data_IF_883754114090
#
_entry.id   IF_883754114090
#
_cell.length_a   1.000
_cell.length_b   1.000
_cell.length_c   1.000
_cell.angle_alpha   90.00
_cell.angle_beta   90.00
_cell.angle_gamma   90.00
#
_symmetry.space_group_name_H-M   'P 1'
#
loop_
_entity.id
_entity.type
_entity.pdbx_description
1 polymer ?
#
# COMPACT_ATOMS: atom_id res chain seq x y z
N UNK A 1 -58.12 41.01 -20.77
CA UNK A 1 -58.72 39.64 -20.39
C UNK A 1 -58.89 38.59 -20.70
N UNK A 2 -58.79 38.42 -22.31
CA UNK A 2 -59.20 37.23 -23.25
C UNK A 2 -57.53 36.10 -23.63
N UNK A 3 -56.50 37.03 -23.14
CA UNK A 3 -55.57 35.77 -23.00
C UNK A 3 -54.98 35.17 -22.18
N UNK A 4 -55.68 35.04 -21.36
CA UNK A 4 -55.40 34.04 -19.56
C UNK A 4 -56.27 32.75 -20.23
N UNK A 5 -57.08 32.99 -20.91
CA UNK A 5 -58.21 31.59 -21.34
C UNK A 5 -57.93 30.73 -22.20
N UNK A 6 -57.42 31.56 -23.47
CA UNK A 6 -56.48 30.66 -24.13
C UNK A 6 -55.55 29.71 -24.06
N UNK A 7 -54.74 30.65 -23.16
CA UNK A 7 -53.04 30.10 -22.55
C UNK A 7 -53.45 28.68 -21.88
N UNK A 8 -54.48 28.94 -21.00
CA UNK A 8 -54.86 27.24 -20.24
C UNK A 8 -55.54 26.84 -21.09
N UNK A 9 -56.14 26.72 -22.13
CA UNK A 9 -56.83 25.94 -23.16
C UNK A 9 -55.72 25.33 -23.45
N UNK A 10 -54.60 26.29 -24.26
CA UNK A 10 -53.36 25.25 -24.89
C UNK A 10 -52.56 24.57 -24.05
N UNK A 11 -51.99 24.82 -23.10
CA UNK A 11 -51.52 24.36 -21.91
C UNK A 11 -52.14 23.09 -21.52
N UNK A 12 -53.32 22.53 -21.24
CA UNK A 12 -54.28 21.57 -21.21
C UNK A 12 -53.98 20.35 -22.68
N UNK A 13 -54.20 21.21 -23.09
CA UNK A 13 -53.93 20.73 -24.63
C UNK A 13 -52.61 19.95 -24.69
N UNK A 14 -51.71 20.75 -25.07
CA UNK A 14 -50.18 20.10 -24.85
C UNK A 14 -50.03 19.23 -23.81
N UNK A 15 -50.91 19.06 -22.64
CA UNK A 15 -50.64 18.06 -22.10
C UNK A 15 -51.22 16.88 -21.74
N UNK A 16 -52.42 17.09 -22.69
CA UNK A 16 -53.01 15.85 -23.17
C UNK A 16 -52.43 15.46 -24.46
N UNK A 17 -51.82 15.99 -25.03
CA UNK A 17 -50.76 14.96 -26.30
C UNK A 17 -49.63 14.60 -25.47
N UNK A 18 -49.21 15.24 -24.90
CA UNK A 18 -47.98 14.35 -23.77
C UNK A 18 -48.46 13.27 -23.35
N UNK A 19 -49.33 13.35 -22.56
CA UNK A 19 -49.92 11.70 -22.05
C UNK A 19 -50.49 10.61 -23.21
N UNK A 20 -50.89 11.24 -24.06
CA UNK A 20 -51.41 10.23 -25.17
C UNK A 20 -50.10 9.95 -25.65
N UNK A 21 -49.06 10.78 -25.95
CA UNK A 21 -47.54 9.94 -26.50
C UNK A 21 -47.32 9.26 -25.31
N UNK A 22 -46.96 9.68 -23.95
CA UNK A 22 -46.58 8.32 -22.70
C UNK A 22 -47.39 7.54 -22.94
N UNK A 23 -48.74 7.38 -23.11
CA UNK A 23 -49.43 5.96 -23.28
C UNK A 23 -48.90 5.42 -24.62
N UNK A 24 -48.58 6.12 -25.88
CA UNK A 24 -48.28 5.30 -26.79
C UNK A 24 -47.12 4.53 -26.81
N UNK A 25 -46.16 5.35 -25.99
CA UNK A 25 -44.45 4.68 -25.58
C UNK A 25 -44.91 3.46 -24.61
N UNK A 26 -45.63 3.51 -23.88
CA UNK A 26 -45.80 2.51 -23.07
C UNK A 26 -46.48 1.76 -23.74
N UNK A 27 -47.06 1.25 -24.45
CA UNK A 27 -47.39 0.60 -25.42
C UNK A 27 -46.34 -0.09 -26.45
N UNK A 28 -45.55 0.54 -26.81
CA UNK A 28 -44.94 0.26 -27.60
C UNK A 28 -43.30 0.04 -26.88
N UNK A 29 -42.80 -0.02 -25.91
CA UNK A 29 -42.17 -0.66 -24.76
C UNK A 29 -42.83 -2.12 -24.04
N UNK A 30 -43.86 -2.11 -23.97
CA UNK A 30 -44.38 -3.50 -23.69
C UNK A 30 -44.51 -4.56 -24.94
N UNK A 31 -44.70 -3.88 -26.40
CA UNK A 31 -44.65 -4.87 -27.11
C UNK A 31 -42.77 -5.58 -27.52
N UNK A 32 -42.30 -4.37 -27.46
CA UNK A 32 -40.64 -4.05 -27.65
C UNK A 32 -39.63 -5.35 -26.97
N UNK A 33 -40.36 -5.35 -25.14
CA UNK A 33 -39.54 -5.74 -24.26
C UNK A 33 -40.63 -7.83 -24.70
N UNK A 34 -41.36 -7.93 -24.57
CA UNK A 34 -42.07 -9.30 -24.82
C UNK A 34 -41.40 -9.75 -26.33
N UNK A 35 -41.18 -9.35 -27.48
CA UNK A 35 -40.15 -9.66 -28.46
C UNK A 35 -39.36 -9.97 -27.91
N UNK A 36 -38.40 -8.81 -26.84
CA UNK A 36 -37.44 -9.51 -26.62
C UNK A 36 -37.28 -11.03 -25.58
N UNK A 37 -37.52 -10.86 -24.86
CA UNK A 37 -38.07 -11.73 -23.86
C UNK A 37 -38.17 -13.11 -24.81
N UNK A 38 -39.15 -13.31 -25.49
CA UNK A 38 -39.22 -14.32 -26.50
C UNK A 38 -38.02 -14.55 -27.45
N UNK A 39 -37.18 -13.31 -28.10
CA UNK A 39 -35.90 -13.53 -28.75
C UNK A 39 -35.45 -14.19 -27.93
N UNK A 40 -35.04 -13.54 -26.53
CA UNK A 40 -33.76 -13.87 -25.63
C UNK A 40 -34.06 -15.65 -24.92
N UNK A 41 -35.37 -15.84 -24.88
CA UNK A 41 -35.80 -17.31 -24.56
C UNK A 41 -35.35 -18.36 -25.68
N UNK A 42 -35.45 -18.22 -26.84
CA UNK A 42 -34.58 -18.81 -27.93
C UNK A 42 -33.26 -19.07 -28.31
N UNK A 43 -32.90 -18.14 -27.25
CA UNK A 43 -31.25 -17.54 -27.38
C UNK A 43 -30.86 -18.52 -26.59
N UNK A 44 -31.43 -18.35 -25.19
CA UNK A 44 -31.10 -19.10 -24.15
C UNK A 44 -30.56 -20.80 -24.68
N UNK A 45 -31.95 -21.04 -25.36
CA UNK A 45 -31.73 -22.72 -25.92
C UNK A 45 -30.30 -22.91 -26.49
N UNK A 46 -29.97 -21.76 -27.68
CA UNK A 46 -28.98 -22.43 -28.52
C UNK A 46 -27.65 -22.08 -27.21
N UNK A 47 -27.59 -21.29 -26.49
CA UNK A 47 -26.54 -21.04 -25.60
C UNK A 47 -26.66 -21.95 -24.62
N UNK A 48 -28.02 -23.37 -24.22
CA UNK A 48 -27.72 -24.33 -23.17
C UNK A 48 -27.34 -25.55 -23.69
N UNK A 49 -27.69 -25.53 -25.62
CA UNK A 49 -26.62 -26.53 -26.37
C UNK A 49 -25.41 -26.53 -26.34
N UNK A 50 -24.85 -25.29 -26.30
CA UNK A 50 -23.04 -24.80 -26.22
C UNK A 50 -22.29 -24.96 -25.27
N UNK A 51 -22.99 -24.19 -23.91
CA UNK A 51 -22.38 -24.39 -23.03
C UNK A 51 -22.66 -25.37 -22.15
N UNK A 52 -23.87 -25.92 -21.97
CA UNK A 52 -24.65 -26.35 -20.90
C UNK A 52 -25.95 -25.77 -19.79
N UNK A 53 -26.47 -26.09 -18.58
CA UNK A 53 -27.11 -25.94 -18.50
C UNK A 53 -26.91 -24.61 -17.00
N UNK A 54 -25.44 -24.92 -16.47
CA UNK A 54 -25.07 -24.32 -15.31
C UNK A 54 -24.66 -23.17 -16.09
N UNK A 55 -23.99 -22.79 -16.71
CA UNK A 55 -23.51 -21.64 -17.13
C UNK A 55 -24.10 -20.93 -17.96
N UNK A 56 -25.58 -21.16 -18.05
CA UNK A 56 -26.76 -20.01 -18.73
C UNK A 56 -27.38 -19.77 -17.31
N UNK A 57 -27.04 -20.47 -16.17
CA UNK A 57 -28.07 -20.15 -15.14
C UNK A 57 -28.71 -18.61 -15.45
N UNK A 58 -27.80 -17.08 -15.00
CA UNK A 58 -28.06 -15.94 -14.85
C UNK A 58 -28.87 -15.70 -16.00
N UNK A 59 -28.51 -16.03 -17.52
CA UNK A 59 -30.01 -15.63 -18.41
C UNK A 59 -31.22 -16.61 -17.67
N UNK A 60 -31.44 -17.88 -17.59
CA UNK A 60 -32.35 -18.19 -16.91
C UNK A 60 -33.63 -17.71 -15.94
N UNK A 61 -32.32 -17.48 -15.31
CA UNK A 61 -32.82 -16.48 -14.00
C UNK A 61 -33.35 -14.91 -14.11
N UNK A 62 -32.67 -14.36 -15.23
CA UNK A 62 -33.20 -13.41 -15.67
C UNK A 62 -34.51 -13.33 -16.65
N UNK A 63 -34.89 -14.15 -17.32
CA UNK A 63 -35.93 -14.59 -17.98
C UNK A 63 -37.03 -14.68 -17.35
N UNK A 64 -36.85 -15.41 -15.85
CA UNK A 64 -38.07 -15.67 -15.11
C UNK A 64 -37.94 -14.41 -14.28
N UNK A 65 -37.59 -13.70 -13.90
CA UNK A 65 -37.28 -12.30 -13.08
C UNK A 65 -38.14 -11.32 -14.13
N UNK A 66 -37.90 -11.16 -15.40
CA UNK A 66 -38.62 -10.49 -17.30
C UNK A 66 -39.89 -10.85 -16.82
N UNK A 67 -40.34 -12.19 -16.86
CA UNK A 67 -41.48 -12.98 -17.01
C UNK A 67 -42.46 -12.34 -15.88
N UNK A 68 -42.23 -12.16 -14.34
CA UNK A 68 -42.51 -11.46 -13.06
C UNK A 68 -43.13 -10.27 -13.35
N UNK A 69 -41.81 -9.66 -13.87
CA UNK A 69 -41.87 -8.11 -13.88
C UNK A 69 -42.86 -7.33 -15.17
N UNK A 70 -42.71 -8.25 -16.46
CA UNK A 70 -43.77 -7.95 -17.36
C UNK A 70 -45.00 -8.61 -17.25
N UNK A 71 -45.10 -9.55 -16.13
CA UNK A 71 -46.71 -9.78 -16.06
C UNK A 71 -47.45 -8.58 -14.88
N UNK A 72 -46.55 -7.98 -14.24
CA UNK A 72 -46.86 -6.53 -13.86
C UNK A 72 -47.20 -5.15 -14.48
N UNK A 73 -46.50 -5.77 -15.91
CA UNK A 73 -46.44 -3.89 -17.03
C UNK A 73 -47.80 -4.47 -18.08
N UNK A 74 -48.18 -5.47 -18.24
CA UNK A 74 -49.12 -5.94 -18.73
C UNK A 74 -50.75 -6.05 -17.86
N UNK A 75 -50.66 -5.92 -16.56
CA UNK A 75 -51.57 -5.83 -15.85
C UNK A 75 -51.88 -4.36 -15.58
N UNK A 76 -50.54 -3.77 -15.26
CA UNK A 76 -51.13 -1.59 -15.11
C UNK A 76 -51.73 -1.60 -16.82
N UNK A 77 -51.19 -2.07 -17.75
CA UNK A 77 -51.74 -1.72 -19.23
C UNK A 77 -53.24 -1.81 -18.88
N UNK A 78 -53.71 -3.37 -18.80
CA UNK A 78 -54.87 -3.91 -18.37
C UNK A 78 -55.87 -2.90 -18.07
N UNK A 79 -55.06 -2.47 -16.87
CA UNK A 79 -56.15 -0.77 -15.78
C UNK A 79 -56.05 0.12 -16.56
N UNK A 80 -55.75 0.73 -17.30
CA UNK A 80 -55.12 1.84 -18.09
C UNK A 80 -56.15 1.75 -19.46
N UNK A 81 -57.14 0.65 -19.88
CA UNK A 81 -57.52 0.16 -20.66
C UNK A 81 -59.34 -0.41 -20.42
N UNK A 82 -58.98 -0.57 -19.05
CA UNK A 82 -60.90 -0.81 -18.26
C UNK A 82 -61.89 0.36 -18.65
N UNK A 83 -62.81 -0.09 -17.89
CA UNK A 83 -64.40 0.15 -18.08
C UNK A 83 -64.82 1.31 -16.57
N UNK A 84 -63.35 1.59 -16.42
CA UNK A 84 -63.29 2.43 -14.75
C UNK A 84 -62.60 3.66 -15.23
N UNK A 85 -63.48 5.00 -15.33
CA UNK A 85 -62.79 5.78 -15.80
C UNK A 85 -61.17 6.35 -14.62
N UNK A 86 -60.33 6.42 -15.65
CA UNK A 86 -59.26 6.65 -14.38
C UNK A 86 -58.79 7.90 -14.00
N UNK A 87 -57.86 8.89 -13.19
CA UNK A 87 -57.69 10.10 -13.14
C UNK A 87 -56.36 10.44 -14.32
N UNK A 88 -56.03 11.39 -14.89
CA UNK A 88 -54.58 11.44 -15.77
C UNK A 88 -53.43 11.81 -15.25
N UNK A 89 -53.41 11.58 -13.72
CA UNK A 89 -52.39 11.59 -13.29
C UNK A 89 -51.75 10.04 -12.45
N UNK A 90 -52.67 9.29 -12.18
CA UNK A 90 -52.87 7.76 -12.15
C UNK A 90 -52.62 7.46 -13.27
N UNK A 91 -53.01 7.81 -14.79
CA UNK A 91 -52.73 7.05 -15.83
C UNK A 91 -51.13 7.42 -16.56
N UNK A 92 -50.87 8.86 -16.02
CA UNK A 92 -48.97 9.17 -16.07
C UNK A 92 -47.99 7.85 -14.89
N UNK A 93 -48.96 7.85 -14.03
CA UNK A 93 -47.65 7.01 -12.98
C UNK A 93 -47.98 5.76 -13.34
N UNK A 94 -48.87 5.36 -14.04
CA UNK A 94 -48.77 3.43 -14.79
C UNK A 94 -48.10 3.34 -15.72
N UNK A 95 -48.54 4.62 -17.01
CA UNK A 95 -47.25 4.93 -18.26
C UNK A 95 -46.01 4.70 -18.11
N UNK A 96 -45.78 5.24 -16.85
CA UNK A 96 -44.21 5.38 -16.65
C UNK A 96 -43.79 4.34 -15.78
N UNK A 97 -44.70 3.69 -15.25
CA UNK A 97 -44.14 2.71 -14.46
C UNK A 97 -43.79 1.14 -15.76
N UNK A 98 -45.08 1.24 -16.41
CA UNK A 98 -45.05 0.18 -17.76
C UNK A 98 -43.60 0.46 -18.39
N UNK A 99 -42.92 2.18 -18.73
CA UNK A 99 -42.03 2.41 -19.56
C UNK A 99 -40.54 1.59 -18.57
N UNK A 100 -40.82 1.96 -17.11
CA UNK A 100 -39.51 1.66 -16.59
C UNK A 100 -39.32 0.23 -16.29
N UNK A 101 -40.44 -0.93 -16.31
CA UNK A 101 -40.76 -2.16 -16.59
C UNK A 101 -40.29 -2.75 -17.76
N UNK A 102 -40.05 -2.72 -18.87
CA UNK A 102 -39.61 -2.68 -20.14
C UNK A 102 -38.32 -2.56 -20.12
N UNK A 103 -38.20 -1.00 -19.59
CA UNK A 103 -36.54 -0.51 -20.28
C UNK A 103 -35.36 -1.14 -19.12
N UNK A 104 -35.96 -1.69 -17.88
CA UNK A 104 -35.02 -2.67 -17.37
C UNK A 104 -35.00 -3.79 -17.89
N UNK A 105 -35.95 -4.37 -18.01
CA UNK A 105 -36.09 -6.03 -18.93
C UNK A 105 -35.13 -6.04 -19.93
N UNK A 106 -35.01 -4.90 -21.44
CA UNK A 106 -34.47 -5.16 -21.86
C UNK A 106 -33.28 -4.99 -21.83
N UNK A 107 -32.82 -3.91 -20.67
CA UNK A 107 -31.11 -3.80 -20.18
C UNK A 107 -30.85 -5.02 -19.78
N UNK A 108 -31.47 -5.76 -18.39
CA UNK A 108 -31.11 -7.05 -18.00
C UNK A 108 -31.40 -8.26 -18.75
N UNK A 109 -32.24 -8.04 -19.75
CA UNK A 109 -31.45 -9.50 -21.15
C UNK A 109 -30.12 -8.90 -22.01
N UNK A 110 -30.42 -8.03 -22.59
CA UNK A 110 -28.86 -7.42 -23.10
C UNK A 110 -27.73 -7.68 -22.35
N UNK A 111 -27.71 -7.01 -21.10
CA UNK A 111 -26.57 -7.57 -20.08
C UNK A 111 -26.19 -9.21 -20.29
N UNK A 112 -27.05 -10.01 -20.19
CA UNK A 112 -27.47 -11.41 -19.33
C UNK A 112 -26.60 -12.34 -21.21
N UNK A 113 -27.08 -11.43 -22.05
CA UNK A 113 -26.89 -12.16 -23.27
C UNK A 113 -25.29 -11.68 -24.09
N UNK A 114 -24.91 -10.40 -23.49
CA UNK A 114 -23.59 -9.79 -23.78
C UNK A 114 -22.50 -10.59 -23.34
N UNK A 115 -23.02 -11.09 -21.95
CA UNK A 115 -22.11 -11.67 -20.69
C UNK A 115 -21.57 -13.00 -21.34
N UNK A 116 -22.67 -13.96 -22.43
CA UNK A 116 -22.71 -15.06 -22.92
C UNK A 116 -21.90 -15.28 -24.04
N UNK A 117 -21.87 -13.80 -25.05
CA UNK A 117 -20.98 -13.74 -26.30
C UNK A 117 -19.57 -14.36 -26.37
N UNK A 118 -19.00 -13.89 -25.40
CA UNK A 118 -17.39 -14.62 -25.51
C UNK A 118 -17.51 -15.67 -25.09
N UNK A 119 -17.95 -16.99 -23.92
CA UNK A 119 -18.00 -18.25 -23.81
C UNK A 119 -18.70 -18.94 -24.91
N UNK A 120 -19.71 -18.41 -25.58
CA UNK A 120 -20.16 -19.09 -26.58
C UNK A 120 -19.16 -19.37 -28.18
N UNK A 121 -18.41 -18.25 -28.72
CA UNK A 121 -17.38 -18.06 -29.05
C UNK A 121 -16.14 -19.18 -29.09
N UNK A 122 -16.01 -18.97 -27.34
CA UNK A 122 -14.99 -20.05 -27.04
C UNK A 122 -15.60 -21.56 -27.44
N UNK A 123 -16.53 -21.59 -26.64
CA UNK A 123 -17.18 -22.72 -26.91
C UNK A 123 -17.01 -23.51 -28.71
N UNK A 124 -17.39 -22.63 -29.22
CA UNK A 124 -17.31 -22.78 -30.76
C UNK A 124 -16.28 -22.99 -31.47
N UNK A 125 -14.72 -22.54 -31.15
CA UNK A 125 -13.61 -22.98 -31.18
C UNK A 125 -12.83 -23.96 -30.65
N UNK A 126 -13.58 -24.80 -29.78
CA UNK A 126 -13.09 -25.50 -28.91
C UNK A 126 -12.37 -26.85 -29.95
N UNK A 127 -13.29 -27.32 -31.16
CA UNK A 127 -12.27 -28.31 -31.89
C UNK A 127 -10.89 -27.68 -32.05
N UNK A 128 -10.97 -26.47 -32.70
CA UNK A 128 -9.59 -26.11 -33.15
C UNK A 128 -8.99 -25.63 -32.36
N UNK A 129 -9.03 -25.24 -30.50
CA UNK A 129 -8.18 -25.31 -29.76
C UNK A 129 -7.65 -26.52 -29.04
N UNK A 130 -8.85 -28.00 -29.11
CA UNK A 130 -8.18 -28.96 -29.05
C UNK A 130 -7.35 -29.44 -30.30
N UNK A 131 -7.27 -29.23 -31.66
CA UNK A 131 -6.16 -29.61 -31.99
C UNK A 131 -4.78 -28.83 -32.08
N UNK A 132 -5.03 -27.48 -31.69
CA UNK A 132 -3.58 -26.37 -31.01
C UNK A 132 -3.18 -27.45 -30.19
N UNK A 133 -3.78 -27.64 -28.97
CA UNK A 133 -3.09 -28.71 -27.64
C UNK A 133 -2.71 -29.51 -28.70
N UNK A 134 -2.97 -30.60 -29.02
CA UNK A 134 -2.34 -31.75 -29.44
C UNK A 134 -0.83 -31.69 -30.30
N UNK A 135 -1.62 -30.67 -31.22
CA UNK A 135 0.01 -30.06 -32.08
C UNK A 135 1.24 -29.54 -31.00
N UNK A 136 0.51 -28.80 -29.98
CA UNK A 136 1.72 -28.36 -28.72
C UNK A 136 2.07 -29.31 -27.96
N UNK A 137 1.47 -30.46 -27.65
CA UNK A 137 1.83 -31.88 -27.08
C UNK A 137 3.05 -32.54 -27.95
N UNK A 138 2.54 -32.48 -28.99
CA UNK A 138 3.21 -33.41 -29.78
C UNK A 138 4.80 -32.70 -30.03
N UNK A 139 4.74 -31.34 -30.38
CA UNK A 139 5.99 -30.18 -29.88
C UNK A 139 6.73 -30.61 -28.74
N UNK A 140 5.80 -30.29 -27.81
CA UNK A 140 6.79 -30.68 -26.29
C UNK A 140 6.91 -31.93 -26.01
N UNK A 141 6.62 -33.30 -26.72
CA UNK A 141 7.44 -34.37 -26.27
C UNK A 141 8.30 -34.64 -27.09
N UNK A 142 8.44 -33.88 -28.24
CA UNK A 142 9.95 -33.95 -29.29
C UNK A 142 10.83 -32.90 -28.72
N UNK A 143 10.42 -31.90 -27.69
CA UNK A 143 11.92 -31.10 -26.57
C UNK A 143 11.93 -31.93 -26.02
N UNK A 144 11.06 -33.08 -24.94
CA UNK A 144 11.61 -33.87 -23.66
C UNK A 144 13.35 -34.40 -23.79
N UNK A 145 13.37 -34.98 -24.81
CA UNK A 145 14.77 -35.61 -25.24
C UNK A 145 16.06 -34.63 -25.15
N UNK A 146 15.39 -33.21 -25.96
CA UNK A 146 16.28 -32.53 -26.01
C UNK A 146 16.41 -31.92 -24.67
N UNK A 147 15.72 -31.68 -23.87
CA UNK A 147 15.80 -31.30 -22.45
C UNK A 147 16.68 -31.87 -21.66
N UNK A 148 16.36 -33.33 -21.58
CA UNK A 148 17.19 -34.19 -20.75
C UNK A 148 18.69 -34.34 -20.94
N UNK A 149 19.18 -34.28 -22.57
CA UNK A 149 20.77 -34.18 -23.19
C UNK A 149 20.96 -32.86 -22.49
N UNK A 150 20.51 -31.65 -22.27
CA UNK A 150 20.66 -30.66 -21.95
C UNK A 150 21.27 -30.60 -20.46
N UNK A 151 20.21 -31.28 -19.72
CA UNK A 151 20.49 -31.11 -17.99
C UNK A 151 21.62 -32.35 -17.88
N UNK A 152 21.71 -33.16 -18.71
CA UNK A 152 22.93 -34.68 -18.37
C UNK A 152 24.17 -33.41 -18.74
N UNK A 153 24.44 -32.99 -19.89
CA UNK A 153 25.53 -31.80 -20.17
C UNK A 153 25.57 -30.97 -18.78
N UNK A 154 24.52 -30.25 -17.91
CA UNK A 154 24.70 -29.41 -17.36
C UNK A 154 24.82 -29.83 -16.04
N UNK A 155 24.55 -31.22 -15.47
CA UNK A 155 24.64 -32.11 -14.48
C UNK A 155 26.67 -32.13 -14.43
N UNK A 156 27.24 -31.83 -15.55
CA UNK A 156 28.76 -32.18 -15.67
C UNK A 156 29.71 -30.95 -15.05
N UNK A 157 28.85 -29.52 -15.85
CA UNK A 157 29.61 -28.73 -14.96
C UNK A 157 29.12 -27.76 -13.89
N UNK A 158 27.82 -28.47 -13.23
CA UNK A 158 27.15 -27.65 -12.05
C UNK A 158 26.79 -28.55 -11.37
N UNK A 159 26.82 -28.10 -9.40
CA UNK A 159 26.55 -28.83 -8.84
C UNK A 159 25.18 -29.14 -8.63
N UNK A 160 24.57 -30.30 -8.31
CA UNK A 160 23.10 -30.30 -7.63
C UNK A 160 22.23 -29.58 -7.38
N UNK A 161 22.90 -28.84 -6.11
CA UNK A 161 22.26 -27.97 -5.88
C UNK A 161 21.98 -27.05 -6.25
N UNK A 162 22.90 -26.23 -7.51
CA UNK A 162 22.66 -25.19 -8.96
C UNK A 162 21.24 -25.39 -9.52
N UNK A 163 21.29 -27.27 -10.04
CA UNK A 163 20.26 -27.57 -11.10
C UNK A 163 19.18 -27.94 -9.92
N UNK A 164 18.79 -27.75 -8.83
CA UNK A 164 17.45 -28.46 -8.06
C UNK A 164 16.87 -28.16 -9.03
N UNK A 165 16.53 -26.76 -9.10
CA UNK A 165 14.85 -25.72 -9.26
C UNK A 165 14.63 -26.82 -11.05
N UNK A 166 15.41 -27.03 -11.46
CA UNK A 166 15.58 -27.84 -13.16
C UNK A 166 15.73 -29.12 -13.03
N UNK A 167 15.92 -30.05 -12.42
CA UNK A 167 16.54 -31.42 -12.29
C UNK A 167 15.15 -32.31 -12.56
N UNK A 168 14.16 -32.09 -12.32
CA UNK A 168 12.88 -32.61 -11.93
C UNK A 168 12.23 -32.14 -13.44
N UNK A 169 12.56 -31.14 -14.02
CA UNK A 169 11.43 -30.46 -15.17
C UNK A 169 11.38 -30.91 -16.64
N UNK A 170 12.12 -31.72 -16.97
CA UNK A 170 11.99 -32.93 -18.19
C UNK A 170 11.11 -33.38 -17.88
N UNK A 171 10.75 -34.86 -16.73
CA UNK A 171 10.09 -35.65 -16.47
C UNK A 171 9.00 -34.64 -15.60
N UNK A 172 8.79 -33.75 -15.07
CA UNK A 172 6.95 -33.74 -14.86
C UNK A 172 6.32 -32.92 -16.50
N UNK A 173 7.60 -32.22 -17.27
CA UNK A 173 7.10 -31.72 -18.40
C UNK A 173 6.23 -33.23 -19.16
N UNK A 174 7.16 -34.17 -19.15
CA UNK A 174 6.98 -35.31 -20.22
C UNK A 174 4.87 -35.50 -19.52
N UNK A 175 4.80 -35.56 -18.25
CA UNK A 175 3.79 -36.19 -17.43
C UNK A 175 2.73 -35.28 -17.75
N UNK A 176 2.94 -33.99 -17.69
CA UNK A 176 2.02 -32.81 -18.08
C UNK A 176 1.58 -33.22 -19.70
N UNK A 177 2.34 -33.39 -20.55
CA UNK A 177 1.85 -33.41 -21.62
C UNK A 177 1.53 -34.47 -21.81
N UNK A 178 1.42 -35.51 -21.44
CA UNK A 178 0.03 -36.61 -21.49
C UNK A 178 -0.87 -36.66 -20.53
N UNK A 179 -0.75 -35.62 -19.39
CA UNK A 179 -1.88 -34.81 -18.80
C UNK A 179 -2.73 -34.39 -20.02
N UNK A 180 -2.18 -33.27 -20.14
CA UNK A 180 -2.82 -32.33 -21.34
C UNK A 180 -3.29 -33.06 -22.65
N UNK A 181 -2.84 -34.08 -23.12
CA UNK A 181 -3.16 -34.93 -24.70
C UNK A 181 -4.52 -35.75 -24.31
N UNK A 182 -4.45 -36.32 -22.79
CA UNK A 182 -5.65 -37.41 -22.22
C UNK A 182 -6.82 -36.55 -22.03
N UNK A 183 -6.80 -35.40 -21.46
CA UNK A 183 -7.38 -33.92 -21.44
C UNK A 183 -8.22 -33.60 -22.59
N UNK A 184 -7.71 -33.62 -23.57
CA UNK A 184 -8.05 -33.33 -25.24
C UNK A 184 -8.75 -33.96 -25.50
N UNK A 185 -8.77 -35.38 -25.38
CA UNK A 185 -8.95 -36.65 -25.56
C UNK A 185 -10.43 -36.91 -24.73
N UNK A 186 -10.59 -36.46 -23.62
CA UNK A 186 -12.03 -36.19 -22.56
C UNK A 186 -12.47 -35.49 -23.03
N UNK A 187 -12.01 -34.11 -23.22
CA UNK A 187 -12.74 -33.10 -23.94
C UNK A 187 -13.86 -33.55 -25.19
N UNK A 188 -13.08 -33.97 -25.86
CA UNK A 188 -13.67 -34.54 -27.14
C UNK A 188 -14.66 -35.30 -26.68
N UNK A 189 -14.55 -35.86 -26.39
CA UNK A 189 -15.41 -37.39 -25.90
C UNK A 189 -16.64 -36.82 -24.99
N UNK A 190 -16.46 -36.17 -23.94
CA UNK A 190 -17.59 -35.42 -23.72
C UNK A 190 -18.39 -34.20 -23.90
N UNK A 191 -17.77 -33.40 -25.15
CA UNK A 191 -18.73 -32.34 -26.27
C UNK A 191 -19.42 -33.83 -27.26
N UNK A 192 -19.21 -34.85 -27.70
CA UNK A 192 -19.62 -35.88 -28.36
C UNK A 192 -20.90 -35.97 -27.62
N UNK A 193 -20.63 -36.36 -26.36
CA UNK A 193 -21.88 -37.33 -25.74
C UNK A 193 -23.02 -35.63 -24.90
N UNK A 194 -22.21 -34.63 -25.32
CA UNK A 194 -23.61 -33.91 -24.89
C UNK A 194 -22.85 -32.67 -23.77
N UNK A 195 -21.44 -33.60 -22.55
CA UNK A 195 -21.24 -32.89 -21.13
C UNK A 195 -20.69 -31.67 -21.75
N UNK A 196 -21.15 -30.90 -22.08
CA UNK A 196 -20.53 -29.35 -22.24
C UNK A 196 -19.14 -28.89 -21.15
N UNK A 197 -20.44 -29.03 -20.07
CA UNK A 197 -19.11 -28.57 -18.83
C UNK A 197 -18.30 -29.30 -18.53
N UNK A 198 -18.35 -30.62 -18.61
CA UNK A 198 -17.22 -31.30 -18.09
C UNK A 198 -16.27 -31.20 -19.39
N UNK A 199 -16.45 -31.15 -21.03
CA UNK A 199 -15.81 -30.73 -22.10
C UNK A 199 -15.03 -30.02 -21.73
N UNK A 200 -15.78 -28.85 -21.30
CA UNK A 200 -14.72 -27.17 -20.91
C UNK A 200 -13.58 -27.75 -20.05
N UNK A 201 -13.94 -27.87 -19.05
CA UNK A 201 -13.25 -28.32 -17.50
C UNK A 201 -12.19 -29.23 -17.99
N UNK A 202 -11.90 -30.14 -18.68
CA UNK A 202 -11.43 -30.87 -19.29
C UNK A 202 -10.40 -30.28 -20.28
N UNK A 203 -11.20 -29.38 -21.09
CA UNK A 203 -9.97 -28.40 -21.99
C UNK A 203 -9.19 -27.23 -21.64
N UNK A 204 -10.01 -26.40 -20.66
CA UNK A 204 -8.70 -25.86 -19.68
C UNK A 204 -7.99 -26.33 -18.33
N UNK A 205 -8.09 -27.73 -18.32
CA UNK A 205 -7.24 -28.08 -17.78
C UNK A 205 -6.31 -28.97 -18.55
N UNK A 206 -6.16 -28.82 -19.72
CA UNK A 206 -5.32 -29.21 -20.33
C UNK A 206 -4.67 -28.23 -21.18
N UNK A 207 -5.10 -27.02 -21.65
CA UNK A 207 -4.36 -25.88 -21.86
C UNK A 207 -3.37 -25.45 -20.61
N UNK A 208 -3.88 -25.54 -19.17
CA UNK A 208 -3.07 -25.15 -18.47
C UNK A 208 -1.85 -26.34 -17.93
N UNK A 209 -2.14 -27.06 -18.56
CA UNK A 209 -1.17 -28.49 -18.61
C UNK A 209 -0.01 -27.95 -19.50
N UNK A 210 -0.19 -27.95 -20.94
CA UNK A 210 0.54 -27.54 -21.92
C UNK A 210 1.52 -26.35 -21.18
N UNK A 211 0.83 -25.51 -20.96
CA UNK A 211 1.60 -23.88 -20.50
C UNK A 211 2.68 -24.55 -19.41
N UNK A 212 2.18 -24.66 -18.55
CA UNK A 212 3.27 -25.36 -17.65
C UNK A 212 4.15 -26.37 -18.09
N UNK A 213 4.37 -27.26 -18.85
CA UNK A 213 5.18 -28.20 -19.21
C UNK A 213 5.90 -27.16 -20.39
N UNK A 214 5.39 -26.54 -20.78
CA UNK A 214 6.09 -25.56 -21.48
C UNK A 214 6.92 -24.82 -20.88
N UNK A 215 6.66 -23.88 -19.68
CA UNK A 215 7.27 -23.16 -18.84
C UNK A 215 8.41 -24.11 -17.96
N UNK A 216 8.29 -25.15 -17.86
CA UNK A 216 9.03 -26.39 -17.35
C UNK A 216 10.74 -26.26 -18.41
N UNK A 217 10.27 -26.77 -19.64
CA UNK A 217 10.85 -26.99 -20.80
C UNK A 217 11.88 -25.80 -20.58
N UNK A 218 11.15 -25.05 -21.10
CA UNK A 218 11.64 -23.36 -21.26
C UNK A 218 12.88 -22.68 -20.27
N UNK A 219 12.82 -23.02 -18.79
CA UNK A 219 13.44 -23.02 -17.74
C UNK A 219 14.56 -24.12 -18.03
N UNK A 220 14.48 -25.03 -18.75
CA UNK A 220 16.00 -25.59 -18.74
C UNK A 220 16.69 -25.09 -19.71
N UNK A 221 16.03 -25.26 -21.09
CA UNK A 221 17.19 -23.87 -21.86
C UNK A 221 17.46 -23.01 -21.64
N UNK A 222 16.74 -22.06 -20.60
CA UNK A 222 17.27 -20.37 -20.23
C UNK A 222 18.31 -20.46 -19.06
N UNK A 223 18.19 -21.63 -18.42
CA UNK A 223 18.85 -22.35 -17.60
C UNK A 223 20.89 -22.01 -17.35
N UNK A 224 21.15 -22.27 -19.13
CA UNK A 224 22.99 -22.48 -19.42
C UNK A 224 23.38 -20.76 -19.27
N UNK A 225 22.13 -19.85 -19.84
CA UNK A 225 22.44 -18.58 -20.29
C UNK A 225 22.91 -17.89 -18.79
N UNK A 226 21.77 -18.13 -17.93
CA UNK A 226 21.74 -17.70 -16.33
C UNK A 226 22.74 -17.74 -15.58
N UNK A 227 23.50 -19.29 -15.78
CA UNK A 227 24.39 -19.75 -15.08
C UNK A 227 25.63 -19.43 -15.40
N UNK A 228 25.96 -18.94 -16.73
CA UNK A 228 27.08 -18.25 -16.99
C UNK A 228 26.97 -16.02 -16.83
N UNK A 229 26.06 -15.87 -16.95
CA UNK A 229 25.82 -14.58 -16.44
C UNK A 229 25.73 -14.38 -15.20
N UNK A 230 25.94 -15.31 -14.17
CA UNK A 230 25.69 -15.19 -12.75
C UNK A 230 27.52 -15.66 -12.50
N UNK A 231 28.12 -16.41 -13.29
CA UNK A 231 29.45 -17.05 -13.01
C UNK A 231 30.15 -15.41 -13.70
N UNK A 232 29.95 -14.82 -14.62
CA UNK A 232 30.66 -13.52 -14.85
C UNK A 232 29.94 -12.60 -14.28
N UNK A 233 28.87 -12.29 -13.65
CA UNK A 233 29.05 -10.96 -12.29
C UNK A 233 29.45 -11.50 -11.47
N UNK A 234 29.87 -12.84 -11.09
CA UNK A 234 30.78 -13.22 -9.54
C UNK A 234 31.75 -13.22 -9.96
N UNK A 235 32.39 -13.11 -11.04
CA UNK A 235 33.95 -12.93 -11.48
C UNK A 235 34.35 -11.51 -11.34
N UNK A 236 32.88 -10.26 -11.03
CA UNK A 236 32.89 -8.95 -11.22
C UNK A 236 32.92 -8.37 -9.64
N UNK A 237 32.16 -9.17 -9.22
CA UNK A 237 32.24 -8.88 -7.30
C UNK A 237 33.39 -9.05 -6.74
N UNK A 238 34.09 -10.77 -7.15
CA UNK A 238 34.82 -10.85 -6.41
C UNK A 238 36.10 -9.70 -6.81
N UNK A 239 36.61 -9.55 -7.87
CA UNK A 239 37.71 -8.55 -8.19
C UNK A 239 36.99 -7.14 -6.91
N UNK A 240 36.07 -6.34 -7.18
CA UNK A 240 35.22 -5.59 -6.44
C UNK A 240 35.45 -6.00 -4.73
N UNK A 241 35.19 -7.23 -4.28
CA UNK A 241 34.90 -7.02 -2.89
C UNK A 241 36.58 -7.67 -2.39
N UNK A 242 37.57 -7.72 -3.45
CA UNK A 242 39.39 -7.41 -3.21
C UNK A 242 39.53 -6.17 -2.72
N UNK A 243 38.88 -5.25 -3.90
CA UNK A 243 39.15 -3.93 -3.55
C UNK A 243 38.59 -3.48 -2.39
N UNK A 244 37.44 -3.71 -2.23
CA UNK A 244 36.68 -3.58 -0.96
C UNK A 244 37.18 -3.70 0.44
N UNK A 245 37.63 -5.21 0.35
CA UNK A 245 38.20 -5.15 1.64
C UNK A 245 39.63 -4.43 1.68
N UNK A 246 40.62 -3.82 1.09
CA UNK A 246 41.42 -3.35 0.65
C UNK A 246 41.30 -1.62 1.27
N UNK A 247 40.31 -1.01 1.27
CA UNK A 247 39.65 -0.06 1.29
C UNK A 247 39.60 0.11 2.55
N UNK A 248 38.54 -0.94 2.94
CA UNK A 248 38.01 -1.05 4.57
C UNK A 248 39.32 -1.00 5.83
N UNK A 249 40.32 -1.43 4.69
CA UNK A 249 41.62 -1.89 6.17
C UNK A 249 41.77 -0.34 6.99
N UNK A 250 41.89 1.03 6.99
CA UNK A 250 41.73 2.21 7.50
C UNK A 250 40.36 2.27 8.86
N UNK A 251 39.55 1.08 8.64
CA UNK A 251 38.52 1.29 9.70
C UNK A 251 38.55 -0.05 10.24
N UNK A 252 39.66 -1.01 10.65
CA UNK A 252 39.60 -2.10 11.13
C UNK A 252 39.47 -1.78 12.98
N UNK A 253 39.76 -0.67 12.97
CA UNK A 253 39.47 -0.05 14.66
C UNK A 253 37.89 -0.05 15.10
N UNK A 254 36.79 0.35 14.05
CA UNK A 254 35.64 -0.17 14.20
C UNK A 254 34.98 -1.58 14.05
N UNK A 255 34.71 -2.39 15.42
CA UNK A 255 34.20 -3.63 15.16
C UNK A 255 33.55 -4.12 14.09
N UNK A 256 31.89 -3.50 13.82
CA UNK A 256 31.25 -3.95 12.92
C UNK A 256 31.95 -4.25 11.54
N UNK A 257 32.71 -2.89 10.90
CA UNK A 257 33.62 -3.45 9.76
C UNK A 257 34.34 -4.48 9.72
N UNK A 258 35.31 -4.80 10.78
CA UNK A 258 35.90 -5.87 11.36
C UNK A 258 35.65 -7.37 10.93
N UNK A 259 33.84 -7.16 11.81
CA UNK A 259 33.27 -8.39 11.69
C UNK A 259 32.54 -8.62 10.13
N UNK A 260 32.14 -7.60 9.47
CA UNK A 260 31.79 -7.83 7.95
C UNK A 260 33.03 -8.05 7.10
N UNK A 261 34.38 -7.50 7.18
CA UNK A 261 35.37 -8.03 6.97
C UNK A 261 35.64 -9.38 6.63
N UNK A 262 35.68 -9.84 7.61
CA UNK A 262 35.56 -11.27 8.16
C UNK A 262 34.82 -12.34 7.49
N UNK A 263 33.61 -12.27 7.26
CA UNK A 263 32.49 -12.51 6.51
C UNK A 263 32.77 -12.65 5.12
N UNK A 264 33.12 -11.43 4.39
CA UNK A 264 33.33 -11.21 3.34
C UNK A 264 34.79 -12.53 2.66
N UNK A 265 35.87 -12.04 3.56
CA UNK A 265 37.09 -12.96 3.43
C UNK A 265 36.45 -14.46 3.63
N UNK A 266 35.44 -15.01 4.50
CA UNK A 266 35.47 -16.23 4.75
C UNK A 266 34.41 -16.71 2.75
N UNK A 267 33.51 -15.93 2.96
CA UNK A 267 32.72 -16.30 1.74
C UNK A 267 33.36 -15.95 0.31
N UNK A 268 34.86 -15.52 0.20
CA UNK A 268 35.05 -15.37 -0.58
C UNK A 268 36.43 -16.73 -1.01
N UNK A 269 36.69 -17.45 0.53
CA UNK A 269 37.56 -18.28 0.37
C UNK A 269 36.28 -19.73 0.42
N UNK A 270 35.51 -19.78 0.11
CA UNK A 270 34.62 -20.70 0.63
C UNK A 270 33.78 -20.63 -1.38
N UNK A 271 34.36 -19.98 -1.97
CA UNK A 271 34.26 -20.13 -3.01
C UNK A 271 34.20 -21.49 -4.21
N UNK A 272 33.72 -22.03 -5.07
CA UNK A 272 34.28 -23.32 -5.26
C UNK A 272 35.48 -23.43 -6.61
N UNK A 273 36.60 -23.77 -5.84
CA UNK A 273 37.81 -23.93 -6.67
C UNK A 273 37.32 -24.46 -7.95
N UNK A 274 38.67 -24.26 -8.83
CA UNK A 274 38.79 -24.41 -10.36
C UNK A 274 38.70 -25.91 -10.36
N UNK A 275 37.90 -26.79 -11.58
CA UNK A 275 37.54 -27.88 -11.65
C UNK A 275 36.65 -28.14 -10.90
N UNK A 276 35.93 -28.08 -9.59
CA UNK A 276 35.26 -28.28 -9.32
C UNK A 276 33.39 -28.26 -9.98
N UNK A 277 32.36 -28.39 -9.56
CA UNK A 277 31.00 -27.90 -10.04
C UNK A 277 30.53 -27.18 -9.49
N UNK A 278 30.59 -25.93 -9.76
CA UNK A 278 29.94 -24.65 -8.97
C UNK A 278 28.55 -24.51 -8.39
N UNK A 279 28.12 -23.68 -7.60
CA UNK A 279 26.82 -23.08 -7.94
C UNK A 279 26.84 -21.80 -7.63
N UNK A 280 26.83 -21.18 -8.98
CA UNK A 280 26.82 -19.81 -9.54
C UNK A 280 25.59 -19.05 -8.68
N UNK A 281 24.46 -19.45 -8.66
CA UNK A 281 23.77 -18.69 -7.74
C UNK A 281 23.58 -18.17 -6.47
N UNK A 282 24.45 -19.46 -5.69
CA UNK A 282 24.29 -19.49 -4.24
C UNK A 282 25.39 -18.75 -3.94
N UNK A 283 26.60 -18.96 -4.83
CA UNK A 283 28.13 -17.80 -4.75
C UNK A 283 27.44 -16.86 -4.42
N UNK A 284 27.08 -16.00 -5.56
CA UNK A 284 26.59 -14.89 -5.81
C UNK A 284 25.80 -14.47 -4.80
N UNK A 285 24.51 -15.08 -4.50
CA UNK A 285 23.89 -14.20 -2.99
C UNK A 285 24.80 -14.31 -2.04
N UNK A 286 25.55 -15.29 -1.65
CA UNK A 286 26.08 -15.07 -0.57
C UNK A 286 27.34 -13.73 -0.39
N UNK A 287 28.03 -13.95 -1.58
CA UNK A 287 29.05 -13.12 -2.10
C UNK A 287 28.20 -11.47 -1.86
N UNK A 288 27.03 -11.34 -2.54
CA UNK A 288 26.42 -9.82 -2.58
C UNK A 288 25.90 -9.37 -1.27
N UNK A 289 25.44 -10.29 -0.84
CA UNK A 289 24.73 -10.25 1.23
C UNK A 289 26.15 -9.42 1.96
N UNK A 290 26.85 -10.44 1.90
CA UNK A 290 28.45 -10.04 2.92
C UNK A 290 29.21 -8.88 2.03
N UNK A 291 29.38 -8.24 1.18
CA UNK A 291 29.47 -6.92 0.28
C UNK A 291 28.36 -5.74 0.72
N UNK A 292 26.95 -6.65 0.72
CA UNK A 292 26.38 -5.17 1.53
C UNK A 292 26.63 -4.94 2.75
N UNK A 293 26.78 -5.65 3.47
CA UNK A 293 27.18 -5.70 4.77
C UNK A 293 28.29 -5.15 5.23
N UNK A 294 29.49 -5.40 4.33
CA UNK A 294 30.67 -4.79 4.30
C UNK A 294 30.57 -2.86 4.09
N UNK A 295 29.67 -2.73 3.21
CA UNK A 295 29.14 -1.21 2.77
C UNK A 295 28.30 -0.38 3.54
N UNK A 296 27.54 -1.12 4.46
CA UNK A 296 26.57 -0.71 5.53
C UNK A 296 27.54 -0.40 6.59
N UNK A 297 28.41 -1.13 7.14
CA UNK A 297 29.55 -1.02 8.29
C UNK A 297 30.44 0.36 7.67
N UNK A 298 30.60 0.03 6.86
CA UNK A 298 32.05 1.28 6.22
C UNK A 298 30.86 2.51 6.12
N UNK A 299 29.97 2.33 5.66
CA UNK A 299 29.55 3.97 5.35
C UNK A 299 28.77 4.32 6.74
N UNK A 300 28.45 3.61 7.73
CA UNK A 300 28.06 3.94 9.48
C UNK A 300 29.00 4.15 9.94
N UNK A 301 30.31 3.64 9.74
CA UNK A 301 31.78 4.30 10.21
C UNK A 301 32.31 5.44 9.79
N UNK A 302 32.04 5.78 8.48
CA UNK A 302 32.23 7.09 8.17
C UNK A 302 31.25 8.45 8.24
N UNK A 303 30.43 7.72 8.70
CA UNK A 303 28.86 8.51 8.57
C UNK A 303 29.26 9.17 10.34
N UNK A 304 29.86 8.24 11.37
CA UNK A 304 29.98 8.21 12.64
C UNK A 304 31.44 9.07 12.85
N UNK A 305 32.46 8.64 11.74
CA UNK A 305 33.70 9.77 12.23
C UNK A 305 33.44 11.43 11.70
N UNK A 306 32.38 11.65 10.39
CA UNK A 306 31.95 13.05 9.89
C UNK A 306 31.03 13.61 10.98
N UNK A 307 30.61 13.14 11.70
CA UNK A 307 29.08 13.14 12.72
C UNK A 307 29.71 12.53 14.26
N UNK A 308 30.76 12.61 15.13
CA UNK A 308 31.01 11.96 16.36
C UNK A 308 29.61 12.48 17.58
N UNK A 309 29.21 11.17 17.95
CA UNK A 309 28.04 11.75 18.95
C UNK A 309 28.48 12.27 20.48
N UNK A 310 28.04 13.52 20.99
CA UNK A 310 28.12 14.01 22.18
C UNK A 310 28.26 12.87 22.99
N UNK A 311 29.68 13.49 23.82
CA UNK A 311 30.40 12.58 24.79
C UNK A 311 28.98 12.27 25.78
N UNK A 312 28.81 11.13 26.34
CA UNK A 312 28.03 10.42 27.33
C UNK A 312 28.21 11.28 28.41
N UNK A 313 29.05 11.88 28.87
CA UNK A 313 29.40 13.08 30.29
C UNK A 313 28.54 13.92 29.60
N UNK A 314 28.49 14.64 28.10
CA UNK A 314 27.94 16.02 28.35
C UNK A 314 26.40 15.59 28.12
N UNK A 315 25.87 14.19 28.02
CA UNK A 315 24.37 13.82 27.86
C UNK A 315 23.97 13.76 29.25
N UNK A 316 24.60 13.57 30.07
CA UNK A 316 24.53 12.96 31.51
C UNK A 316 23.84 14.66 32.48
N UNK A 317 25.84 15.46 32.29
CA UNK A 317 25.54 16.64 32.81
C UNK A 317 24.34 17.45 32.04
N UNK A 318 23.78 17.62 31.12
CA UNK A 318 22.51 18.08 30.82
C UNK A 318 21.08 17.43 30.79
N UNK A 319 20.72 15.81 31.74
CA UNK A 319 19.92 15.67 32.36
C UNK A 319 19.55 16.05 33.78
N UNK A 320 21.11 15.96 34.78
CA UNK A 320 21.11 16.77 35.72
C UNK A 320 20.90 18.17 35.95
N UNK A 321 21.55 18.77 34.92
CA UNK A 321 21.32 20.48 34.57
C UNK A 321 19.55 20.46 34.69
N UNK A 322 18.95 19.60 33.55
CA UNK A 322 17.48 19.61 33.61
C UNK A 322 16.65 19.35 34.64
N UNK A 323 17.23 18.00 35.10
CA UNK A 323 16.45 18.17 36.58
C UNK A 323 16.88 18.70 37.91
N UNK A 324 17.98 19.42 38.13
CA UNK A 324 17.90 20.94 38.65
C UNK A 324 16.91 21.99 38.52
N UNK A 325 16.78 22.15 37.20
CA UNK A 325 15.65 23.02 36.76
C UNK A 325 14.57 22.77 36.61
N UNK A 326 13.84 21.49 36.81
CA UNK A 326 12.22 20.98 36.92
C UNK A 326 12.37 20.72 38.69
N UNK A 327 13.49 20.39 39.40
CA UNK A 327 13.37 20.63 40.58
C UNK A 327 12.96 21.74 41.45
N UNK A 328 13.50 23.01 41.09
CA UNK A 328 13.50 24.53 41.24
C UNK A 328 11.71 25.08 40.41
N UNK A 329 11.39 24.62 39.54
CA UNK A 329 10.02 24.82 39.18
C UNK A 329 9.25 24.09 39.79
N UNK A 330 9.08 23.16 39.97
CA UNK A 330 8.10 22.22 40.91
C UNK A 330 8.08 22.94 42.46
N UNK A 331 9.33 22.97 43.04
CA UNK A 331 9.44 23.99 44.70
C UNK A 331 8.16 24.87 44.38
N UNK A 332 9.00 25.80 43.75
CA UNK A 332 8.22 27.17 43.36
C UNK A 332 6.78 26.89 43.03
N UNK A 333 6.29 26.17 42.20
CA UNK A 333 4.75 25.83 41.57
C UNK A 333 3.70 25.20 43.00
N UNK A 334 4.48 24.27 43.25
CA UNK A 334 3.90 23.77 44.52
C UNK A 334 3.87 24.43 45.55
N UNK A 335 4.72 25.78 45.80
CA UNK A 335 4.57 26.51 46.93
C UNK A 335 3.42 27.45 46.95
N UNK A 336 3.25 28.03 45.63
CA UNK A 336 2.19 29.33 45.52
C UNK A 336 1.07 28.48 44.76
N UNK A 337 0.98 27.48 44.72
CA UNK A 337 -0.43 26.62 44.32
C UNK A 337 -1.87 27.63 44.11
N UNK A 338 -1.89 28.42 44.82
CA UNK A 338 -3.29 29.14 44.61
C UNK A 338 -3.31 30.52 43.58
N UNK A 339 -2.21 30.94 43.11
CA UNK A 339 -1.29 31.72 42.52
C UNK A 339 -1.15 31.46 41.20
N UNK A 340 -0.59 30.31 40.84
CA UNK A 340 -0.04 30.07 39.40
C UNK A 340 -1.47 29.56 38.33
N UNK A 341 -0.64 29.98 37.30
CA UNK A 341 -1.74 30.14 35.71
C UNK A 341 -1.67 28.43 35.63
N UNK A 342 -2.72 28.61 34.74
CA UNK A 342 -2.50 27.05 33.94
C UNK A 342 -1.53 26.57 32.95
N UNK A 343 -0.85 27.79 32.18
CA UNK A 343 0.38 27.95 31.60
C UNK A 343 1.62 26.97 31.94
N UNK A 344 2.00 27.66 32.94
CA UNK A 344 3.39 27.85 34.00
C UNK A 344 3.24 26.01 34.20
N UNK A 345 1.73 25.41 34.71
CA UNK A 345 1.42 24.07 35.04
C UNK A 345 2.03 23.36 33.85
N UNK A 346 1.08 23.62 32.77
CA UNK A 346 1.47 22.95 31.34
C UNK A 346 3.10 22.70 30.97
N UNK A 347 3.49 23.69 30.83
CA UNK A 347 4.78 23.78 30.48
C UNK A 347 5.86 22.81 31.82
N UNK A 348 5.39 22.55 32.92
CA UNK A 348 5.89 21.80 33.95
C UNK A 348 5.68 20.25 33.76
N UNK A 349 4.44 19.91 33.55
CA UNK A 349 4.00 18.57 33.17
C UNK A 349 4.43 17.97 31.89
N UNK A 350 4.57 18.90 30.94
CA UNK A 350 5.27 18.10 29.56
C UNK A 350 6.76 18.17 29.81
N UNK A 351 7.72 18.96 30.40
CA UNK A 351 9.18 18.51 31.07
C UNK A 351 9.06 18.09 31.83
N UNK A 352 8.08 17.16 33.11
CA UNK A 352 7.52 16.10 33.73
C UNK A 352 7.83 14.79 32.53
N UNK A 353 7.11 14.53 31.75
CA UNK A 353 6.67 13.75 30.57
C UNK A 353 7.93 13.48 30.22
N UNK A 354 8.43 14.76 29.78
CA UNK A 354 10.00 14.33 29.06
C UNK A 354 11.16 13.98 30.09
N UNK A 355 11.35 14.54 31.44
CA UNK A 355 12.12 13.47 32.34
C UNK A 355 11.95 12.12 32.40
N UNK A 356 10.43 11.54 32.11
CA UNK A 356 10.59 10.49 32.58
C UNK A 356 10.81 9.43 31.60
N UNK A 357 10.80 9.73 30.29
CA UNK A 357 11.37 8.91 29.39
C UNK A 357 12.75 8.54 29.07
N UNK A 358 13.78 10.24 29.48
CA UNK A 358 15.05 10.48 29.97
C UNK A 358 15.69 9.56 31.01
N UNK A 359 14.65 9.08 32.09
CA UNK A 359 15.07 8.17 33.07
C UNK A 359 15.09 6.92 32.71
N UNK A 360 14.25 6.19 31.67
CA UNK A 360 14.79 4.71 31.04
C UNK A 360 16.59 4.58 31.15
N UNK A 361 17.29 5.94 30.60
CA UNK A 361 18.40 5.96 30.44
C UNK A 361 19.64 6.00 31.88
N UNK A 362 18.83 6.43 33.02
CA UNK A 362 19.03 6.24 34.08
C UNK A 362 20.11 5.01 34.48
N UNK A 363 21.95 4.75 34.91
CA UNK A 363 22.10 4.07 35.52
C UNK A 363 22.67 2.84 34.86
N UNK A 364 22.43 2.73 33.85
CA UNK A 364 23.40 2.38 32.45
C UNK A 364 23.97 3.41 31.74
N UNK A 365 24.94 2.59 30.77
CA UNK A 365 25.47 3.07 29.47
C UNK A 365 24.91 3.47 28.44
N UNK A 366 24.91 4.84 27.95
CA UNK A 366 24.12 5.59 27.29
C UNK A 366 24.36 4.87 25.80
N UNK A 367 23.48 3.98 25.06
CA UNK A 367 23.87 3.66 23.77
C UNK A 367 24.45 4.48 22.64
N UNK A 368 25.55 4.28 21.98
CA UNK A 368 26.02 5.80 21.36
C UNK A 368 24.91 6.21 19.95
N UNK A 369 23.87 5.70 19.68
CA UNK A 369 23.13 5.81 18.57
C UNK A 369 21.68 6.80 19.19
N UNK A 370 21.80 6.88 20.53
CA UNK A 370 20.71 7.28 21.17
C UNK A 370 21.14 9.10 21.82
N UNK A 371 22.89 8.83 21.94
CA UNK A 371 23.14 10.34 22.45
C UNK A 371 23.02 11.71 22.45
N UNK A 372 22.24 12.01 21.33
CA UNK A 372 22.21 12.99 20.05
C UNK A 372 20.59 13.24 20.70
N UNK A 373 20.09 12.11 20.46
CA UNK A 373 18.33 12.66 20.39
C UNK A 373 18.12 12.92 22.22
N UNK A 374 18.72 11.82 23.44
CA UNK A 374 18.80 12.21 24.49
C UNK A 374 19.61 13.63 25.00
N UNK A 375 20.24 13.80 24.17
CA UNK A 375 21.07 15.47 24.72
C UNK A 375 19.32 16.20 24.34
N UNK A 376 19.12 15.76 23.10
CA UNK A 376 17.92 16.78 22.64
C UNK A 376 17.24 17.09 23.74
N UNK A 377 16.68 16.13 24.28
CA UNK A 377 15.35 15.91 24.98
C UNK A 377 15.90 16.61 26.36
N UNK A 378 17.04 16.42 26.98
CA UNK A 378 17.51 16.72 27.97
C UNK A 378 17.94 18.34 28.19
N UNK A 379 18.14 18.97 27.06
CA UNK A 379 17.99 20.24 26.78
C UNK A 379 16.35 21.19 26.49
N UNK A 380 15.49 20.33 26.19
CA UNK A 380 14.14 20.79 25.52
C UNK A 380 13.58 20.22 27.36
N UNK A 381 13.30 19.72 28.09
CA UNK A 381 12.94 19.03 29.39
C UNK A 381 13.87 20.24 29.90
N UNK A 382 14.91 20.87 30.27
CA UNK A 382 15.38 21.91 31.46
C UNK A 382 14.96 23.33 30.42
N UNK A 383 14.38 23.77 29.22
CA UNK A 383 13.90 24.84 28.53
C UNK A 383 12.45 25.09 28.89
N UNK A 384 12.06 23.90 28.88
CA UNK A 384 10.75 23.80 29.24
C UNK A 384 10.36 23.96 31.04
N UNK A 385 11.13 23.83 31.86
CA UNK A 385 11.06 23.72 33.32
C UNK A 385 11.65 25.14 33.29
N UNK A 386 12.74 26.31 33.07
CA UNK A 386 12.65 27.54 32.95
C UNK A 386 11.82 27.98 32.78
N UNK A 387 10.85 27.92 31.21
CA UNK A 387 9.67 28.89 30.94
C UNK A 387 8.55 28.66 31.74
N UNK A 388 8.36 27.41 32.66
CA UNK A 388 7.30 27.26 33.89
C UNK A 388 7.59 27.69 34.88
N UNK A 389 9.22 27.77 35.32
CA UNK A 389 9.53 28.45 35.98
C UNK A 389 9.42 30.55 35.87
N UNK A 390 9.50 30.76 34.54
CA UNK A 390 9.33 32.15 34.26
C UNK A 390 7.54 32.80 34.68
N UNK A 391 7.07 31.86 34.15
CA UNK A 391 5.46 31.82 33.88
C UNK A 391 5.12 31.76 35.36
N UNK A 392 5.37 31.25 36.28
CA UNK A 392 5.06 30.76 37.65
C UNK A 392 5.15 32.58 38.27
N UNK A 393 6.85 32.97 37.96
CA UNK A 393 6.96 34.22 38.79
C UNK A 393 6.43 35.44 38.67
N UNK A 394 6.50 35.17 37.20
CA UNK A 394 5.20 36.12 36.60
C UNK A 394 3.82 36.47 37.71
N UNK A 395 3.29 35.31 37.28
CA UNK A 395 2.26 34.92 37.94
C UNK A 395 1.99 35.58 39.72
N UNK A 396 3.18 34.89 40.30
CA UNK A 396 3.67 35.45 41.77
C UNK A 396 3.48 37.02 41.39
N UNK A 397 4.53 37.39 41.22
CA UNK A 397 4.43 39.12 41.26
C UNK A 397 3.34 39.56 40.93
N UNK A 398 2.65 39.18 39.77
CA UNK A 398 1.30 39.88 39.26
C UNK A 398 -0.04 40.21 40.37
N UNK A 399 0.14 39.02 41.37
CA UNK A 399 -0.51 39.03 42.43
C UNK A 399 -0.30 39.32 43.70
N UNK A 400 1.00 39.89 43.33
CA UNK A 400 0.95 41.35 45.11
C UNK A 400 0.45 42.25 44.87
N UNK A 401 0.03 42.50 45.82
CA UNK A 401 -0.90 44.17 46.04
C UNK A 401 -0.01 45.03 45.39
N UNK A 402 0.07 46.24 45.11
CA UNK A 402 0.98 47.03 44.37
C UNK A 402 0.24 48.19 45.65
N UNK A 403 1.82 47.81 46.95
CA UNK A 403 1.46 49.10 48.17
C UNK A 403 2.00 50.54 47.35
N UNK A 404 1.84 51.13 45.90
CA UNK A 404 1.69 52.15 45.99
C UNK A 404 0.87 53.23 45.77
N UNK A 405 -0.27 52.98 46.68
CA UNK A 405 -1.56 53.98 47.34
C UNK A 405 -1.21 53.93 48.42
N UNK A 406 -0.26 54.75 48.99
CA UNK A 406 -0.54 55.59 50.04
C UNK A 406 0.28 56.75 49.92
N UNK A 407 0.05 57.75 48.98
CA UNK A 407 0.49 59.55 48.77
C UNK A 407 -0.73 59.85 49.82
N UNK A 408 -0.01 60.63 51.03
CA UNK A 408 -0.51 61.34 51.93
C UNK A 408 -0.25 62.74 51.53
N UNK A 409 -1.17 63.83 51.69
CA UNK A 409 -1.38 65.07 51.44
C UNK A 409 -0.04 66.07 52.47
N UNK A 410 0.76 67.00 51.82
CA UNK A 410 2.09 67.20 51.99
C UNK A 410 1.76 69.09 51.34
N UNK A 411 1.08 70.10 51.60
CA UNK A 411 1.18 71.32 51.14
C UNK A 411 2.21 71.76 51.75
N UNK A 412 3.44 72.29 50.62
CA UNK A 412 3.46 73.19 51.29
C UNK A 412 5.25 73.40 50.98
N UNK A 413 6.16 74.50 50.17
CA UNK A 413 7.39 75.08 50.32
C UNK A 413 8.02 75.21 50.23
N UNK A 414 8.77 75.70 48.67
CA UNK A 414 9.94 76.51 48.81
C UNK A 414 11.40 76.03 49.06
N UNK A 415 12.03 75.92 48.44
CA UNK A 415 14.07 75.78 48.37
C UNK A 415 14.74 74.98 47.27
N UNK A 416 15.39 75.84 46.41
CA UNK A 416 15.95 75.37 45.23
C UNK A 416 17.50 75.25 45.84
N UNK A 417 18.30 74.79 44.80
CA UNK A 417 19.46 74.77 45.05
C UNK A 417 20.24 73.45 44.43
N UNK A 418 20.81 73.54 43.33
CA UNK A 418 22.32 73.14 42.36
C UNK A 418 23.00 71.84 43.14
N UNK A 419 23.63 71.16 42.65
CA UNK A 419 25.24 70.96 42.81
C UNK A 419 24.88 69.70 44.08
N UNK A 420 25.97 68.18 44.40
CA UNK A 420 26.23 67.62 42.37
C UNK A 420 27.44 66.57 43.51
N UNK A 421 27.24 65.62 42.91
CA UNK A 421 28.75 64.47 43.02
C UNK A 421 28.83 63.64 44.24
N UNK A 422 28.37 62.26 43.94
CA UNK A 422 29.48 61.58 45.05
C UNK A 422 29.21 59.91 45.23
N UNK A 423 28.95 59.08 44.97
CA UNK A 423 29.04 57.43 45.52
C UNK A 423 28.84 57.20 46.48
N UNK A 424 28.19 56.01 46.84
CA UNK A 424 28.76 54.92 45.66
C UNK A 424 28.04 53.34 46.86
N UNK A 425 27.58 52.40 45.85
CA UNK A 425 27.77 50.90 46.74
C UNK A 425 26.64 50.56 47.63
N UNK A 426 25.68 49.98 46.88
CA UNK A 426 25.25 48.33 47.14
C UNK A 426 23.54 47.94 46.65
N UNK A 427 23.64 47.53 45.42
CA UNK A 427 22.09 47.01 44.96
C UNK A 427 22.67 45.82 43.65
N UNK A 428 22.94 44.60 44.43
CA UNK A 428 23.29 43.71 43.56
C UNK A 428 22.34 43.14 42.64
N UNK A 429 22.58 43.36 41.40
CA UNK A 429 22.05 42.76 40.43
C UNK A 429 22.78 41.40 40.03
N UNK A 430 21.70 40.30 39.36
CA UNK A 430 21.86 39.27 39.05
C UNK A 430 20.87 39.19 37.83
N UNK A 431 20.90 39.72 36.62
CA UNK A 431 20.76 39.46 35.48
C UNK A 431 21.67 39.58 34.23
N UNK A 432 21.72 38.79 33.28
CA UNK A 432 22.72 38.54 32.43
C UNK A 432 23.79 37.43 32.42
N UNK A 433 24.10 36.74 31.57
CA UNK A 433 24.03 36.58 29.83
C UNK A 433 23.62 35.64 28.79
N UNK A 434 22.90 35.32 27.76
CA UNK A 434 23.47 34.40 26.65
C UNK A 434 24.38 35.54 25.96
N UNK A 435 25.12 34.90 25.28
CA UNK A 435 25.77 34.99 24.08
C UNK A 435 26.20 34.01 23.60
N UNK A 436 25.79 33.97 22.16
CA UNK A 436 25.98 32.34 21.26
C UNK A 436 27.46 32.85 20.41
N UNK A 437 27.74 31.24 19.98
CA UNK A 437 28.15 31.17 18.67
C UNK A 437 29.34 31.92 18.24
N UNK A 438 30.50 31.81 17.66
CA UNK A 438 31.20 31.53 16.25
C UNK A 438 32.57 31.95 16.75
N UNK A 439 33.39 31.50 16.33
CA UNK A 439 35.19 32.02 15.40
C UNK A 439 35.93 31.02 16.13
N UNK A 440 35.65 30.09 14.93
CA UNK A 440 36.76 30.05 13.84
C UNK A 440 38.60 29.52 14.68
N UNK A 441 39.06 28.15 13.51
CA UNK A 441 40.13 27.61 14.04
C UNK A 441 41.50 28.76 14.11
N UNK A 442 42.46 28.67 14.39
CA UNK A 442 43.96 28.68 13.72
C UNK A 442 45.20 27.82 15.12
N UNK A 443 45.73 27.35 14.85
CA UNK A 443 46.49 27.01 15.89
C UNK A 443 46.49 25.00 15.91
N UNK A 444 47.47 24.13 15.19
CA UNK A 444 48.01 22.93 15.70
C UNK A 444 46.83 21.84 15.89
#
# INVERSE_FOLDING_TARGET
>A
MAGFWGARKQERAQRDAADAELGRRADAALVAADERLRTTADELLFAELELGRDATRDLRDALDAVRTHLGEAFTLNQLNHDHIPDTPEELRTRNARIIQLCDWAEDLLDDRLQALAEPVARARRAPEIIEGIRAEVARGTDRVPRAEATLQRLQARYSPEALHKIAGNPREAAQLLEFAAHGADVSTARRESGQREQANLALETAIEAVRRATTLLDAVDAFEVEALRAESTLDAIVEDSRGDLVAAKDLLHVPAVTAAMATLDRELSQLTPAGKKPDPFTELTRLREANAALDAAVAKARARAANPPPPEAHVRHAIDDADRQLGVARSVISGHRGWIGADARTRLAEAERIRLELSTLTGQPIAEDDREQALADARRCGQLAAEALQLAQRDIDSSRPNDDNWGGPGQGGWGGGRRGAGGDVVGGILGGLVIGSILDGIFD
#
